data_IF_880863851365
#
_entry.id   IF_880863851365
#
_cell.length_a   1.000
_cell.length_b   1.000
_cell.length_c   1.000
_cell.angle_alpha   90.00
_cell.angle_beta   90.00
_cell.angle_gamma   90.00
#
_symmetry.space_group_name_H-M   'P 1'
#
loop_
_entity.id
_entity.type
_entity.pdbx_description
1 polymer ?
#
# COMPACT_ATOMS: atom_id res chain seq x y z
N UNK A 1 -7.92 8.86 92.38
CA UNK A 1 -7.24 9.09 91.38
C UNK A 1 -8.91 8.96 90.39
N UNK A 2 -9.48 9.13 89.07
CA UNK A 2 -10.74 9.50 89.08
C UNK A 2 -10.80 7.81 87.94
N UNK A 3 -11.60 7.34 87.81
CA UNK A 3 -11.39 6.23 86.25
C UNK A 3 -12.71 6.69 86.22
N UNK A 4 -12.46 7.33 84.55
CA UNK A 4 -13.76 7.71 83.84
C UNK A 4 -13.97 5.91 83.61
N UNK A 5 -15.18 5.54 83.99
CA UNK A 5 -16.02 4.78 83.13
C UNK A 5 -16.54 5.39 81.65
N UNK A 6 -16.15 5.00 80.79
CA UNK A 6 -16.99 5.13 79.85
C UNK A 6 -18.42 4.37 79.81
N UNK A 7 -19.22 5.22 80.00
CA UNK A 7 -20.81 3.84 79.86
C UNK A 7 -20.61 3.54 78.78
N UNK A 8 -21.36 2.18 78.92
CA UNK A 8 -21.57 1.15 78.41
C UNK A 8 -22.96 1.36 76.74
N UNK A 9 -23.41 2.56 77.55
CA UNK A 9 -24.34 3.13 76.31
C UNK A 9 -24.10 3.88 74.87
N UNK A 10 -23.12 4.01 75.41
CA UNK A 10 -22.42 5.23 74.68
C UNK A 10 -21.16 4.06 73.36
N UNK A 11 -20.56 3.29 73.82
CA UNK A 11 -20.27 1.92 72.45
C UNK A 11 -21.23 1.38 72.15
N UNK A 12 -22.86 0.91 72.20
CA UNK A 12 -23.11 0.31 71.86
C UNK A 12 -23.68 1.91 70.40
N UNK A 13 -24.26 2.74 70.91
CA UNK A 13 -24.34 4.12 69.79
C UNK A 13 -23.28 4.07 68.52
N UNK A 14 -22.27 3.89 69.10
CA UNK A 14 -21.13 3.75 68.14
C UNK A 14 -20.74 2.92 67.04
N UNK A 15 -21.08 1.47 67.60
CA UNK A 15 -21.17 -0.16 67.29
C UNK A 15 -21.90 -0.14 66.17
N UNK A 16 -23.56 1.05 66.57
CA UNK A 16 -24.53 0.83 65.40
C UNK A 16 -24.51 1.93 64.58
N UNK A 17 -23.65 2.86 64.40
CA UNK A 17 -22.99 3.54 63.67
C UNK A 17 -22.57 3.15 62.46
N UNK A 18 -21.09 2.42 63.03
CA UNK A 18 -20.55 1.99 62.48
C UNK A 18 -20.46 1.07 61.85
N UNK A 19 -21.70 0.16 61.88
CA UNK A 19 -22.18 -0.94 60.77
C UNK A 19 -23.00 -0.50 60.20
N UNK A 20 -24.02 0.64 60.05
CA UNK A 20 -24.78 1.47 59.07
C UNK A 20 -23.94 1.93 58.22
N UNK A 21 -22.99 2.82 58.52
CA UNK A 21 -21.53 3.19 57.47
C UNK A 21 -21.08 2.41 56.55
N UNK A 22 -21.10 0.80 57.06
CA UNK A 22 -20.21 -0.53 56.36
C UNK A 22 -21.08 -0.90 55.65
N UNK A 23 -22.58 -0.78 56.13
CA UNK A 23 -23.48 -1.60 55.47
C UNK A 23 -23.83 -0.97 53.82
N UNK A 24 -23.50 0.78 53.76
CA UNK A 24 -23.64 2.02 52.84
C UNK A 24 -22.42 1.94 52.22
N UNK A 25 -21.15 1.16 52.89
CA UNK A 25 -20.50 1.35 51.67
C UNK A 25 -19.93 0.03 51.07
N UNK A 26 -20.29 -1.10 51.41
CA UNK A 26 -20.58 -2.20 51.06
C UNK A 26 -21.46 -2.32 49.46
N UNK A 27 -22.88 -1.07 49.52
CA UNK A 27 -23.65 -0.81 48.55
C UNK A 27 -22.98 0.14 47.48
N UNK A 28 -22.18 1.10 47.87
CA UNK A 28 -21.31 1.62 47.08
C UNK A 28 -20.17 0.93 46.49
N UNK A 29 -19.82 -0.13 46.92
CA UNK A 29 -18.93 -1.15 46.40
C UNK A 29 -19.89 -2.39 45.43
N UNK A 30 -20.71 -2.41 45.45
CA UNK A 30 -21.57 -3.01 44.81
C UNK A 30 -22.31 -2.14 43.40
N UNK A 31 -22.59 -0.88 43.39
CA UNK A 31 -22.86 -0.23 42.47
C UNK A 31 -21.23 -0.17 41.79
N UNK A 32 -20.11 0.55 42.28
CA UNK A 32 -18.83 0.75 41.42
C UNK A 32 -18.62 -0.90 40.79
N UNK A 33 -18.75 -1.96 41.73
CA UNK A 33 -18.57 -3.08 40.52
C UNK A 33 -19.49 -3.35 39.35
N UNK A 34 -20.64 -3.14 39.77
CA UNK A 34 -21.77 -3.38 38.45
C UNK A 34 -21.11 -2.21 37.41
N UNK A 35 -20.94 -1.09 37.92
CA UNK A 35 -20.79 -0.05 37.00
C UNK A 35 -19.09 -0.94 35.81
N UNK A 36 -18.37 -0.93 36.82
CA UNK A 36 -16.86 -1.54 36.22
C UNK A 36 -16.92 -2.70 35.21
N UNK A 37 -18.13 -3.86 36.05
CA UNK A 37 -18.47 -5.18 34.58
C UNK A 37 -18.86 -4.47 33.44
N UNK A 38 -20.06 -3.65 33.48
CA UNK A 38 -20.65 -2.90 32.04
C UNK A 38 -19.80 -2.56 31.74
N UNK A 39 -19.20 -1.69 31.39
CA UNK A 39 -17.74 -1.02 31.12
C UNK A 39 -17.30 -1.95 30.35
N UNK A 40 -16.57 -2.78 31.28
CA UNK A 40 -15.67 -3.88 30.51
C UNK A 40 -16.43 -4.75 29.14
N UNK A 41 -17.83 -4.94 29.78
CA UNK A 41 -18.49 -5.62 28.59
C UNK A 41 -18.26 -4.78 27.08
N UNK A 42 -18.29 -3.27 27.74
CA UNK A 42 -18.14 -2.69 26.59
C UNK A 42 -17.37 -2.12 26.17
N UNK A 43 -16.15 -2.35 26.48
CA UNK A 43 -14.92 -2.71 26.13
C UNK A 43 -14.71 -3.92 25.15
N UNK A 44 -14.76 -5.34 25.90
CA UNK A 44 -14.83 -6.09 24.51
C UNK A 44 -16.02 -6.30 23.56
N UNK A 45 -17.10 -5.48 23.85
CA UNK A 45 -18.01 -5.32 22.61
C UNK A 45 -17.14 -4.45 21.86
N UNK A 46 -16.59 -2.96 21.74
CA UNK A 46 -15.83 -2.25 21.09
C UNK A 46 -14.82 -3.50 20.14
N UNK A 47 -14.32 -3.90 21.44
CA UNK A 47 -12.53 -4.45 20.50
C UNK A 47 -13.66 -5.86 19.60
N UNK A 48 -14.39 -6.62 19.64
CA UNK A 48 -15.22 -7.61 18.52
C UNK A 48 -15.76 -6.48 17.47
N UNK A 49 -16.13 -5.72 17.62
CA UNK A 49 -16.09 -4.63 16.39
C UNK A 49 -15.32 -4.23 15.70
N UNK A 50 -14.24 -3.99 16.23
CA UNK A 50 -12.80 -3.22 15.65
C UNK A 50 -12.37 -4.13 14.87
N UNK A 51 -12.13 -5.64 15.62
CA UNK A 51 -11.66 -7.03 14.88
C UNK A 51 -12.40 -7.28 13.34
N UNK A 52 -13.88 -7.32 13.72
CA UNK A 52 -14.42 -7.10 12.51
C UNK A 52 -14.27 -6.51 11.73
N UNK A 53 -14.35 -4.65 11.63
CA UNK A 53 -13.93 -3.67 11.01
C UNK A 53 -12.46 -4.05 10.47
N UNK A 54 -11.92 -4.56 10.73
CA UNK A 54 -10.37 -4.58 10.32
C UNK A 54 -10.40 -6.10 9.53
N UNK A 55 -11.13 -7.10 9.61
CA UNK A 55 -11.02 -8.05 9.20
C UNK A 55 -12.03 -7.70 7.83
N UNK A 56 -12.59 -7.31 7.95
CA UNK A 56 -13.31 -6.63 6.92
C UNK A 56 -12.71 -5.43 5.78
N UNK A 57 -12.05 -4.55 6.31
CA UNK A 57 -10.87 -3.94 5.28
C UNK A 57 -9.87 -4.65 4.93
N UNK A 58 -9.53 -5.59 5.33
CA UNK A 58 -8.21 -6.39 5.18
C UNK A 58 -8.91 -7.13 3.77
N UNK A 59 -10.22 -7.57 3.97
CA UNK A 59 -10.83 -8.36 2.64
C UNK A 59 -11.25 -7.29 1.19
N UNK A 60 -11.62 -6.24 2.01
CA UNK A 60 -11.41 -5.15 0.75
C UNK A 60 -9.84 -4.98 -0.14
N UNK A 61 -9.11 -4.88 0.99
CA UNK A 61 -7.66 -4.42 0.36
C UNK A 61 -7.36 -5.54 -0.45
N UNK A 62 -7.46 -6.90 -0.31
CA UNK A 62 -7.05 -7.88 -1.08
C UNK A 62 -7.53 -7.65 -2.11
N UNK A 63 -9.19 -8.13 -2.54
CA UNK A 63 -9.97 -7.57 -3.36
C UNK A 63 -9.58 -6.53 -4.64
N UNK A 64 -8.87 -5.14 -3.90
CA UNK A 64 -8.62 -4.01 -4.73
C UNK A 64 -7.07 -4.19 -4.92
N UNK A 65 -6.06 -4.79 -4.57
CA UNK A 65 -5.41 -6.04 -5.20
C UNK A 65 -5.58 -6.53 -5.76
N UNK A 66 -6.27 -7.53 -6.04
CA UNK A 66 -6.25 -8.60 -7.64
C UNK A 66 -6.94 -7.62 -8.70
N UNK A 67 -8.00 -6.72 -8.18
CA UNK A 67 -8.12 -5.84 -9.63
C UNK A 67 -7.35 -4.99 -9.91
N UNK A 68 -6.28 -4.62 -9.49
CA UNK A 68 -5.41 -3.87 -10.04
C UNK A 68 -4.13 -4.47 -10.64
N UNK A 69 -4.13 -6.17 -10.47
CA UNK A 69 -3.68 -7.21 -10.86
C UNK A 69 -4.18 -7.01 -12.46
N UNK A 70 -5.26 -7.08 -12.65
CA UNK A 70 -5.84 -7.76 -13.91
C UNK A 70 -5.82 -6.61 -14.53
N UNK A 71 -5.87 -5.27 -13.91
CA UNK A 71 -5.84 -3.86 -14.60
C UNK A 71 -4.65 -3.66 -15.05
N UNK A 72 -3.33 -4.19 -14.02
CA UNK A 72 -2.26 -3.91 -14.76
C UNK A 72 -1.76 -4.92 -16.12
N UNK A 73 -2.08 -6.18 -15.96
CA UNK A 73 -2.43 -6.99 -16.91
C UNK A 73 -2.34 -6.67 -18.63
N UNK A 74 -3.80 -5.92 -18.49
CA UNK A 74 -4.14 -5.12 -19.77
C UNK A 74 -4.16 -4.02 -19.93
N UNK A 75 -3.67 -3.11 -19.06
CA UNK A 75 -2.66 -2.10 -19.32
C UNK A 75 -1.50 -2.28 -20.58
N UNK A 76 -0.63 -3.59 -19.69
CA UNK A 76 0.80 -3.99 -20.40
C UNK A 76 0.14 -4.29 -21.68
N UNK A 77 -1.04 -5.29 -21.81
CA UNK A 77 -1.27 -5.85 -22.84
C UNK A 77 -1.64 -5.10 -24.42
N UNK A 78 -2.14 -3.92 -24.03
CA UNK A 78 -2.42 -2.49 -24.51
C UNK A 78 -1.38 -1.87 -24.91
N UNK A 79 -0.38 -1.59 -23.96
CA UNK A 79 1.41 -1.01 -24.06
C UNK A 79 1.90 -2.14 -24.99
N UNK A 80 1.66 -3.27 -24.81
CA UNK A 80 2.98 -4.37 -25.41
C UNK A 80 2.21 -4.02 -27.70
N UNK A 81 0.97 -4.19 -27.54
CA UNK A 81 0.18 -4.04 -28.71
C UNK A 81 0.76 -2.38 -29.18
N UNK A 82 0.12 -1.63 -28.98
CA UNK A 82 1.17 -0.10 -28.97
C UNK A 82 2.47 -0.21 -29.50
N UNK A 83 3.37 -0.47 -28.51
CA UNK A 83 4.89 -0.65 -28.91
C UNK A 83 5.23 -1.41 -30.14
N UNK A 84 4.28 -2.29 -30.28
CA UNK A 84 4.81 -3.51 -31.19
C UNK A 84 3.87 -2.49 -32.57
N UNK A 85 3.04 -1.55 -32.87
CA UNK A 85 2.64 -1.01 -33.90
C UNK A 85 3.87 0.18 -34.53
N UNK A 86 3.94 0.69 -33.55
CA UNK A 86 5.46 1.92 -32.98
C UNK A 86 6.47 1.59 -33.81
N UNK A 87 7.27 0.14 -33.24
CA UNK A 87 8.47 0.00 -33.83
C UNK A 87 7.59 -0.63 -35.52
N UNK A 88 6.64 -1.04 -35.81
CA UNK A 88 6.28 -1.16 -37.01
C UNK A 88 6.61 0.13 -37.87
N UNK A 89 6.10 1.25 -37.49
CA UNK A 89 6.26 2.60 -38.44
C UNK A 89 7.96 2.93 -38.19
N UNK A 90 8.32 2.72 -36.99
CA UNK A 90 10.02 2.74 -37.06
C UNK A 90 11.11 2.36 -38.06
N UNK A 91 10.34 1.26 -38.32
CA UNK A 91 10.98 0.28 -39.15
C UNK A 91 11.18 0.56 -40.53
N UNK A 92 9.78 0.50 -40.96
CA UNK A 92 9.23 1.56 -42.38
C UNK A 92 10.07 2.95 -42.67
N UNK A 93 9.59 3.48 -41.67
CA UNK A 93 10.48 4.85 -41.92
C UNK A 93 12.20 4.85 -41.82
N UNK A 94 13.03 3.72 -41.07
CA UNK A 94 14.32 3.85 -41.19
C UNK A 94 14.78 2.99 -42.43
N UNK A 95 13.84 2.21 -43.03
CA UNK A 95 13.98 1.31 -44.20
C UNK A 95 14.90 -0.25 -44.00
N UNK A 96 14.27 -0.03 -43.20
CA UNK A 96 14.81 -2.34 -42.59
C UNK A 96 13.28 -2.91 -42.53
N UNK A 97 13.60 -4.22 -42.26
CA UNK A 97 12.24 -5.36 -42.63
C UNK A 97 12.48 -5.26 -40.97
N UNK A 98 10.70 -5.29 -40.47
CA UNK A 98 10.24 -5.75 -39.44
C UNK A 98 10.20 -6.81 -38.84
N UNK A 99 11.00 -8.22 -39.38
CA UNK A 99 10.55 -9.27 -39.14
C UNK A 99 12.30 -10.02 -38.65
N UNK A 100 13.01 -9.01 -39.10
CA UNK A 100 14.77 -8.77 -39.03
C UNK A 100 15.59 -7.93 -38.28
N UNK A 101 16.44 -8.21 -37.28
CA UNK A 101 17.39 -7.53 -36.85
C UNK A 101 18.21 -6.60 -37.70
N UNK A 102 18.21 -5.71 -38.07
CA UNK A 102 19.57 -4.49 -38.47
C UNK A 102 20.86 -5.40 -38.34
N UNK A 103 21.41 -5.53 -38.94
CA UNK A 103 22.68 -5.77 -39.01
C UNK A 103 23.37 -4.87 -37.78
N UNK A 104 24.51 -5.20 -37.31
CA UNK A 104 25.11 -4.73 -36.22
C UNK A 104 26.24 -3.30 -37.06
N UNK A 105 26.81 -3.28 -38.20
CA UNK A 105 27.58 -2.50 -39.06
C UNK A 105 26.20 -1.05 -39.21
N UNK A 106 25.12 -1.83 -39.31
CA UNK A 106 23.58 -0.91 -39.60
C UNK A 106 23.28 0.59 -38.81
N UNK A 107 23.63 -0.65 -37.10
CA UNK A 107 22.88 0.27 -35.58
C UNK A 107 23.45 1.83 -36.16
N UNK A 108 24.49 1.97 -36.18
CA UNK A 108 25.17 3.39 -35.71
C UNK A 108 24.43 4.66 -36.98
N UNK A 109 24.06 4.31 -38.08
CA UNK A 109 23.55 5.32 -38.93
C UNK A 109 22.07 4.98 -38.31
N UNK A 110 21.08 3.89 -37.97
CA UNK A 110 19.56 4.28 -37.55
C UNK A 110 19.47 4.55 -36.45
N UNK A 111 20.00 4.83 -35.63
CA UNK A 111 20.44 5.37 -34.33
C UNK A 111 20.46 7.02 -34.80
N UNK A 112 21.44 7.51 -35.26
CA UNK A 112 21.47 8.91 -35.89
C UNK A 112 20.00 8.59 -36.14
N UNK A 113 19.70 8.13 -37.66
CA UNK A 113 18.02 8.55 -37.92
C UNK A 113 17.10 8.86 -37.27
N UNK A 114 17.12 7.87 -35.83
CA UNK A 114 16.14 7.84 -34.85
C UNK A 114 16.02 8.60 -34.14
N UNK A 115 17.08 9.36 -33.85
CA UNK A 115 17.33 10.32 -32.86
C UNK A 115 16.87 11.73 -33.95
N UNK A 116 16.88 12.22 -34.97
CA UNK A 116 16.57 13.35 -36.10
C UNK A 116 15.08 13.11 -36.45
N UNK A 117 14.35 11.72 -36.44
CA UNK A 117 13.01 12.12 -36.85
C UNK A 117 11.81 12.54 -35.74
N UNK A 118 12.45 12.98 -34.19
CA UNK A 118 12.24 13.48 -33.00
C UNK A 118 11.32 12.05 -32.62
N UNK A 119 10.90 10.95 -32.72
CA UNK A 119 10.26 10.34 -32.01
C UNK A 119 10.80 9.22 -30.81
N UNK A 120 11.96 9.52 -30.64
CA UNK A 120 12.90 8.82 -29.39
C UNK A 120 13.46 10.08 -28.78
N UNK A 121 13.06 9.67 -27.56
CA UNK A 121 13.31 10.71 -26.15
C UNK A 121 14.88 9.42 -25.28
N UNK A 122 16.36 9.92 -25.65
CA UNK A 122 17.29 9.36 -24.83
C UNK A 122 17.05 9.65 -23.43
N UNK A 123 16.61 10.56 -22.72
CA UNK A 123 17.02 10.73 -21.86
C UNK A 123 15.90 10.22 -20.56
N UNK A 124 14.48 10.13 -21.39
CA UNK A 124 13.42 9.38 -21.04
C UNK A 124 14.00 7.19 -21.03
N UNK A 125 14.65 7.05 -21.86
CA UNK A 125 14.63 6.13 -22.55
C UNK A 125 15.69 5.27 -21.51
N UNK A 126 16.46 5.83 -21.18
CA UNK A 126 17.78 5.94 -20.22
C UNK A 126 17.00 5.56 -18.62
N UNK A 127 16.18 6.46 -18.59
CA UNK A 127 15.18 6.25 -17.11
C UNK A 127 14.51 5.77 -16.77
N UNK A 128 13.95 5.10 -17.97
CA UNK A 128 13.22 4.05 -17.87
C UNK A 128 13.75 2.38 -18.04
N UNK A 129 15.04 2.59 -18.76
CA UNK A 129 15.09 1.09 -18.81
C UNK A 129 16.86 1.54 -18.26
N UNK A 130 16.62 0.94 -16.81
CA UNK A 130 17.75 1.05 -16.48
C UNK A 130 19.07 0.25 -16.52
N UNK A 131 18.63 -1.42 -17.15
CA UNK A 131 19.57 -1.98 -17.60
C UNK A 131 20.24 -1.79 -18.28
N UNK A 132 19.99 -0.87 -19.69
CA UNK A 132 20.63 -0.36 -20.49
C UNK A 132 21.74 0.88 -20.34
N UNK A 133 21.06 1.79 -19.07
CA UNK A 133 22.06 3.09 -18.51
C UNK A 133 23.01 2.31 -17.72
N UNK A 134 22.72 0.95 -16.87
CA UNK A 134 23.69 0.30 -16.05
C UNK A 134 24.79 -0.29 -16.99
N UNK A 135 24.57 -0.88 -18.18
CA UNK A 135 25.23 -1.52 -19.08
C UNK A 135 25.94 -0.54 -20.28
N UNK A 136 25.71 1.04 -19.95
CA UNK A 136 26.07 2.08 -20.60
C UNK A 136 26.27 2.06 -22.32
N UNK A 137 25.38 1.68 -22.33
CA UNK A 137 25.02 1.68 -23.57
C UNK A 137 24.34 2.56 -24.42
N UNK A 138 24.41 2.86 -26.01
CA UNK A 138 23.68 4.09 -26.42
C UNK A 138 22.43 3.86 -26.19
N UNK A 139 21.28 4.36 -25.87
CA UNK A 139 19.68 4.04 -26.09
C UNK A 139 19.13 4.17 -27.37
N UNK A 140 19.64 4.57 -28.30
CA UNK A 140 19.40 4.56 -29.35
C UNK A 140 19.51 3.51 -30.25
N UNK A 141 21.22 3.01 -30.42
CA UNK A 141 21.77 1.94 -30.71
C UNK A 141 20.58 1.10 -30.10
N UNK A 142 20.64 0.27 -28.76
CA UNK A 142 19.87 -0.14 -28.42
C UNK A 142 18.33 -0.41 -28.67
N UNK A 143 17.64 0.42 -28.75
CA UNK A 143 16.32 0.40 -29.28
C UNK A 143 16.48 0.18 -30.03
N UNK A 144 17.09 0.54 -31.54
CA UNK A 144 16.71 -0.20 -32.80
C UNK A 144 17.65 -1.82 -33.10
N UNK A 145 18.52 -2.05 -32.16
CA UNK A 145 18.92 -3.45 -32.12
C UNK A 145 17.45 -4.39 -31.33
N UNK A 146 17.50 -3.82 -30.26
CA UNK A 146 16.96 -4.85 -29.29
C UNK A 146 15.86 -4.41 -28.76
N UNK A 147 15.83 -3.43 -28.35
CA UNK A 147 14.43 -2.37 -28.09
C UNK A 147 13.11 -2.44 -28.23
N UNK A 148 12.90 -1.96 -29.73
CA UNK A 148 11.55 -2.39 -30.23
C UNK A 148 11.36 -3.73 -30.00
N UNK A 149 12.32 -4.95 -30.38
CA UNK A 149 12.24 -6.24 -30.62
C UNK A 149 11.47 -6.95 -29.17
N UNK A 150 12.35 -6.40 -27.88
CA UNK A 150 11.21 -6.27 -27.01
C UNK A 150 10.40 -6.02 -26.32
N UNK A 151 9.48 -4.98 -27.05
CA UNK A 151 8.70 -4.19 -27.01
C UNK A 151 8.87 -3.09 -26.31
N UNK A 152 9.82 -2.32 -25.61
CA UNK A 152 10.42 -1.31 -25.23
C UNK A 152 9.56 -0.15 -25.73
N UNK A 153 9.33 1.17 -25.41
CA UNK A 153 8.52 2.19 -25.82
C UNK A 153 10.30 2.88 -26.22
N UNK A 154 9.83 3.77 -27.23
CA UNK A 154 11.20 4.68 -28.17
C UNK A 154 11.09 5.76 -26.98
N UNK A 155 9.90 6.61 -26.50
CA UNK A 155 9.75 7.91 -25.56
C UNK A 155 8.12 7.54 -24.76
N UNK A 156 8.27 8.49 -23.65
CA UNK A 156 7.08 8.84 -23.23
C UNK A 156 5.68 9.35 -24.26
N UNK A 157 4.40 8.40 -23.90
CA UNK A 157 3.30 8.56 -24.71
C UNK A 157 3.26 9.64 -23.73
N UNK A 158 2.74 10.99 -23.45
CA UNK A 158 2.08 11.70 -23.17
C UNK A 158 0.24 12.19 -23.76
#
# INVERSE_FOLDING_TARGET
MTGTQLTSDETSGDSKALQEELADRFEEVAKLTGFYLAERDRADRLQRLLDAALKERSKAVKELADQRGVATIRVNAIRNSCSRTIGIIVARQLGYAEDQRPSRADLPRLAEQLMLMGFFDRDWYLKRHPDVSNARMDAAIHYVGWGMFEGREPCALD
#
